data_IF_107111993283
#
_entry.id   IF_107111993283
#
_cell.length_a   1.000
_cell.length_b   1.000
_cell.length_c   1.000
_cell.angle_alpha   90.00
_cell.angle_beta   90.00
_cell.angle_gamma   90.00
#
_symmetry.space_group_name_H-M   'P 1'
#
loop_
_entity.id
_entity.type
_entity.pdbx_description
1 polymer ?
2 non-polymer ?
3 non-polymer ?
4 non-polymer ?
5 non-polymer ?
6 water ?
#
# COMPACT_ATOMS: atom_id res chain seq x y z
N UNK A 1 -15.31 -18.12 -19.73
CA UNK A 1 -13.98 -18.25 -19.12
C UNK A 1 -12.87 -18.44 -20.16
N UNK A 2 -13.20 -18.22 -21.44
CA UNK A 2 -12.20 -18.33 -22.47
C UNK A 2 -12.07 -16.97 -23.23
N UNK A 3 -12.84 -15.97 -22.83
CA UNK A 3 -12.78 -14.67 -23.57
C UNK A 3 -11.51 -13.90 -23.14
N UNK A 4 -10.70 -13.48 -24.09
CA UNK A 4 -9.44 -12.78 -23.74
C UNK A 4 -9.69 -11.49 -22.99
N UNK A 5 -8.78 -11.23 -22.02
CA UNK A 5 -8.77 -9.95 -21.30
C UNK A 5 -7.34 -9.51 -21.13
N UNK A 6 -7.09 -8.19 -21.27
CA UNK A 6 -5.72 -7.67 -21.15
C UNK A 6 -5.29 -7.40 -19.69
N UNK A 7 -6.16 -7.66 -18.73
CA UNK A 7 -5.90 -7.12 -17.37
C UNK A 7 -4.63 -7.65 -16.72
N UNK A 8 -4.21 -8.87 -16.99
CA UNK A 8 -2.92 -9.37 -16.39
C UNK A 8 -1.68 -9.14 -17.25
N UNK A 9 -1.80 -8.22 -18.22
CA UNK A 9 -0.66 -7.96 -19.08
C UNK A 9 0.16 -6.76 -18.65
N UNK A 10 1.51 -6.98 -18.49
CA UNK A 10 2.38 -5.86 -18.14
C UNK A 10 2.27 -4.67 -19.03
N UNK A 11 1.83 -4.86 -20.30
CA UNK A 11 1.76 -3.74 -21.22
C UNK A 11 0.77 -2.66 -20.82
N UNK A 12 -0.19 -2.98 -19.92
CA UNK A 12 -1.15 -1.98 -19.51
C UNK A 12 -0.70 -1.21 -18.24
N UNK A 13 0.41 -1.64 -17.63
CA UNK A 13 0.80 -1.02 -16.35
C UNK A 13 1.16 0.48 -16.47
N UNK A 14 1.81 0.94 -17.56
CA UNK A 14 2.07 2.37 -17.60
C UNK A 14 0.83 3.23 -17.55
N UNK A 15 -0.30 2.77 -18.14
CA UNK A 15 -1.52 3.53 -18.07
C UNK A 15 -2.71 2.57 -18.18
N UNK A 16 -3.13 1.99 -17.06
CA UNK A 16 -4.19 0.98 -17.13
C UNK A 16 -5.59 1.59 -17.24
N UNK A 17 -5.73 2.86 -16.93
CA UNK A 17 -7.05 3.46 -16.73
C UNK A 17 -7.96 3.46 -17.99
N UNK A 18 -7.43 3.74 -19.20
CA UNK A 18 -8.34 3.62 -20.37
C UNK A 18 -8.74 2.19 -20.60
N UNK A 19 -7.92 1.23 -20.29
CA UNK A 19 -8.26 -0.19 -20.43
C UNK A 19 -9.35 -0.54 -19.48
N UNK A 20 -9.21 -0.18 -18.20
CA UNK A 20 -10.26 -0.39 -17.20
C UNK A 20 -11.56 0.21 -17.65
N UNK A 21 -11.52 1.45 -18.14
CA UNK A 21 -12.75 2.17 -18.49
C UNK A 21 -13.43 1.51 -19.71
N UNK A 22 -12.67 1.06 -20.66
CA UNK A 22 -13.26 0.37 -21.88
C UNK A 22 -13.92 -0.92 -21.41
N UNK A 23 -13.22 -1.75 -20.64
CA UNK A 23 -13.75 -3.04 -20.23
C UNK A 23 -14.89 -2.91 -19.28
N UNK A 24 -14.94 -1.92 -18.43
CA UNK A 24 -16.00 -1.77 -17.45
C UNK A 24 -17.33 -1.49 -18.11
N UNK A 25 -17.28 -1.02 -19.35
CA UNK A 25 -18.54 -0.43 -19.85
C UNK A 25 -19.24 -1.62 -20.45
N UNK A 26 -18.48 -2.61 -20.90
CA UNK A 26 -19.05 -3.73 -21.54
C UNK A 26 -19.02 -5.02 -20.76
N UNK A 27 -17.98 -5.22 -19.93
CA UNK A 27 -17.86 -6.43 -19.15
C UNK A 27 -17.24 -6.09 -17.76
N UNK A 28 -18.01 -5.44 -16.92
CA UNK A 28 -17.53 -4.96 -15.62
C UNK A 28 -17.10 -6.09 -14.72
N UNK A 29 -17.58 -7.31 -14.90
CA UNK A 29 -17.09 -8.50 -14.22
C UNK A 29 -16.75 -9.54 -15.28
N UNK A 30 -15.55 -9.98 -15.38
CA UNK A 30 -15.17 -10.94 -16.39
C UNK A 30 -13.97 -11.75 -15.99
N UNK A 31 -13.75 -12.88 -16.62
CA UNK A 31 -12.70 -13.80 -16.30
C UNK A 31 -11.37 -13.39 -16.86
N UNK A 32 -10.29 -13.46 -16.05
CA UNK A 32 -8.95 -13.17 -16.51
C UNK A 32 -8.08 -14.40 -16.30
N UNK A 33 -7.79 -15.13 -17.38
CA UNK A 33 -7.17 -16.42 -17.25
C UNK A 33 -5.84 -16.37 -16.48
N UNK A 34 -5.02 -15.38 -16.77
CA UNK A 34 -3.70 -15.35 -16.14
C UNK A 34 -3.81 -15.07 -14.61
N UNK A 35 -4.91 -14.46 -14.19
CA UNK A 35 -5.14 -14.28 -12.73
C UNK A 35 -5.90 -15.44 -12.12
N UNK A 36 -6.42 -16.35 -12.95
CA UNK A 36 -7.32 -17.40 -12.49
C UNK A 36 -8.44 -16.85 -11.65
N UNK A 37 -9.00 -15.73 -12.06
CA UNK A 37 -9.97 -15.03 -11.23
C UNK A 37 -10.93 -14.16 -12.02
N UNK A 38 -12.05 -13.84 -11.43
CA UNK A 38 -12.99 -12.88 -11.94
C UNK A 38 -12.53 -11.46 -11.61
N UNK A 39 -12.25 -10.67 -12.61
CA UNK A 39 -11.97 -9.24 -12.41
C UNK A 39 -13.22 -8.50 -12.13
N UNK A 40 -13.19 -7.57 -11.16
CA UNK A 40 -14.32 -6.74 -10.80
C UNK A 40 -13.90 -5.28 -10.92
N UNK A 41 -14.50 -4.50 -11.82
CA UNK A 41 -13.95 -3.22 -12.21
C UNK A 41 -14.66 -1.97 -11.69
N UNK A 42 -15.95 -2.06 -11.35
CA UNK A 42 -16.65 -0.84 -11.01
C UNK A 42 -16.49 -0.48 -9.51
N UNK A 43 -16.67 0.79 -9.20
CA UNK A 43 -16.65 1.20 -7.79
C UNK A 43 -17.71 0.48 -7.00
N UNK A 44 -18.97 0.48 -7.52
CA UNK A 44 -20.07 -0.11 -6.77
C UNK A 44 -19.81 -1.58 -6.49
N UNK A 45 -19.29 -2.34 -7.45
CA UNK A 45 -19.08 -3.75 -7.24
C UNK A 45 -17.85 -4.02 -6.34
N UNK A 46 -16.80 -3.20 -6.46
CA UNK A 46 -15.64 -3.35 -5.58
C UNK A 46 -16.01 -3.04 -4.14
N UNK A 47 -16.74 -1.96 -3.93
CA UNK A 47 -17.16 -1.59 -2.57
C UNK A 47 -18.07 -2.67 -2.00
N UNK A 48 -19.01 -3.18 -2.80
CA UNK A 48 -19.90 -4.26 -2.32
C UNK A 48 -19.07 -5.49 -2.04
N UNK A 49 -18.12 -5.81 -2.89
CA UNK A 49 -17.30 -6.97 -2.70
C UNK A 49 -16.48 -6.94 -1.41
N UNK A 50 -15.93 -5.77 -1.12
CA UNK A 50 -15.14 -5.60 0.11
C UNK A 50 -16.01 -5.74 1.35
N UNK A 51 -17.30 -5.44 1.21
CA UNK A 51 -18.26 -5.49 2.37
C UNK A 51 -18.91 -6.85 2.47
N UNK A 52 -18.81 -7.69 1.46
CA UNK A 52 -19.56 -8.91 1.33
C UNK A 52 -18.99 -10.05 2.16
N UNK A 53 -19.72 -10.48 3.22
CA UNK A 53 -19.22 -11.58 4.03
C UNK A 53 -19.19 -12.91 3.29
N UNK A 54 -19.85 -13.00 2.12
CA UNK A 54 -19.75 -14.21 1.28
C UNK A 54 -18.40 -14.31 0.56
N UNK A 55 -17.60 -13.26 0.61
CA UNK A 55 -16.28 -13.24 -0.03
C UNK A 55 -15.17 -13.26 1.05
N UNK A 56 -14.48 -14.37 1.14
CA UNK A 56 -13.48 -14.60 2.22
C UNK A 56 -12.12 -14.14 1.79
N UNK A 57 -11.32 -13.76 2.81
CA UNK A 57 -9.94 -13.39 2.53
C UNK A 57 -9.03 -14.58 2.84
N UNK A 58 -9.62 -15.66 3.37
CA UNK A 58 -8.87 -16.86 3.76
C UNK A 58 -8.50 -17.63 2.50
N UNK A 59 -7.30 -17.31 2.02
CA UNK A 59 -6.74 -17.89 0.81
C UNK A 59 -5.55 -18.81 1.11
N UNK A 60 -5.10 -18.82 2.38
CA UNK A 60 -4.10 -19.83 2.89
C UNK A 60 -2.83 -19.95 2.05
N UNK A 73 2.77 -28.03 -1.96
CA UNK A 73 3.37 -27.77 -0.63
C UNK A 73 2.84 -28.71 0.42
N UNK A 74 3.75 -29.20 1.29
CA UNK A 74 3.46 -30.04 2.46
C UNK A 74 2.47 -29.37 3.40
N UNK A 75 1.59 -30.14 4.08
CA UNK A 75 0.59 -29.25 4.73
C UNK A 75 1.05 -28.37 5.92
N UNK A 76 2.25 -28.60 6.53
CA UNK A 76 2.72 -27.75 7.65
C UNK A 76 3.59 -26.53 7.28
N UNK A 77 3.60 -26.14 6.06
CA UNK A 77 4.53 -25.17 5.59
C UNK A 77 4.31 -23.80 6.23
N UNK A 78 5.34 -22.98 6.23
CA UNK A 78 5.27 -21.69 6.92
C UNK A 78 4.33 -20.72 6.26
N UNK A 79 4.12 -20.85 4.94
CA UNK A 79 3.20 -19.92 4.29
C UNK A 79 1.78 -20.16 4.79
N UNK A 80 1.38 -21.43 4.91
CA UNK A 80 0.09 -21.77 5.46
C UNK A 80 -0.03 -21.35 6.91
N UNK A 81 0.97 -21.61 7.73
CA UNK A 81 0.91 -21.20 9.15
C UNK A 81 0.85 -19.69 9.29
N UNK A 82 1.57 -18.98 8.46
CA UNK A 82 1.56 -17.53 8.51
C UNK A 82 0.21 -16.94 8.10
N UNK A 83 -0.28 -17.34 6.89
CA UNK A 83 -1.52 -16.76 6.38
C UNK A 83 -2.69 -17.02 7.29
N UNK A 84 -2.73 -18.19 7.93
CA UNK A 84 -3.87 -18.55 8.78
C UNK A 84 -3.84 -17.83 10.13
N UNK A 85 -2.79 -17.04 10.37
CA UNK A 85 -2.62 -16.41 11.68
C UNK A 85 -2.33 -14.93 11.61
N UNK A 86 -2.74 -14.28 10.51
CA UNK A 86 -2.55 -12.82 10.38
C UNK A 86 -3.84 -12.20 9.89
N UNK A 87 -4.06 -10.93 10.23
CA UNK A 87 -5.29 -10.27 9.89
C UNK A 87 -5.57 -10.28 8.36
N UNK A 88 -4.54 -10.13 7.54
CA UNK A 88 -4.75 -9.94 6.08
C UNK A 88 -5.46 -11.12 5.46
N UNK A 89 -5.26 -12.33 5.97
CA UNK A 89 -5.76 -13.55 5.31
C UNK A 89 -6.67 -14.37 6.19
N UNK A 90 -7.30 -13.77 7.19
CA UNK A 90 -8.24 -14.49 8.05
C UNK A 90 -9.58 -13.81 8.02
N UNK A 91 -10.64 -14.56 8.40
CA UNK A 91 -11.98 -13.99 8.51
C UNK A 91 -12.40 -13.80 9.94
N UNK A 92 -13.37 -12.96 10.20
CA UNK A 92 -13.93 -12.94 11.57
C UNK A 92 -14.49 -14.33 11.92
N UNK A 93 -14.43 -14.70 13.19
CA UNK A 93 -13.99 -13.91 14.34
C UNK A 93 -12.49 -13.85 14.58
N UNK A 94 -11.73 -14.79 14.08
CA UNK A 94 -10.27 -14.78 14.35
C UNK A 94 -9.64 -13.46 13.87
N UNK A 95 -10.05 -13.00 12.68
CA UNK A 95 -9.50 -11.75 12.17
C UNK A 95 -9.63 -10.66 13.20
N UNK A 96 -10.81 -10.58 13.84
CA UNK A 96 -11.10 -9.44 14.71
C UNK A 96 -10.27 -9.50 16.01
N UNK A 97 -10.03 -10.73 16.49
CA UNK A 97 -9.15 -10.92 17.65
C UNK A 97 -7.73 -10.47 17.28
N UNK A 98 -7.27 -10.93 16.09
CA UNK A 98 -5.92 -10.58 15.63
C UNK A 98 -5.80 -9.06 15.47
N UNK A 99 -6.83 -8.40 14.96
CA UNK A 99 -6.75 -6.95 14.77
C UNK A 99 -6.74 -6.19 16.08
N UNK A 100 -7.62 -6.60 17.02
CA UNK A 100 -7.62 -5.97 18.34
C UNK A 100 -6.28 -6.12 19.03
N UNK A 101 -5.60 -7.25 18.80
CA UNK A 101 -4.35 -7.51 19.52
C UNK A 101 -3.22 -6.59 19.15
N UNK A 102 -3.37 -5.84 18.04
CA UNK A 102 -2.32 -4.88 17.67
C UNK A 102 -2.78 -3.45 17.78
N UNK A 103 -3.90 -3.21 18.47
CA UNK A 103 -4.45 -1.85 18.59
C UNK A 103 -3.50 -0.89 19.25
N UNK A 104 -2.66 -1.35 20.18
CA UNK A 104 -1.78 -0.45 20.94
C UNK A 104 -0.86 0.36 20.02
N UNK A 105 -0.53 -0.20 18.85
CA UNK A 105 0.36 0.51 17.94
C UNK A 105 -0.32 1.64 17.19
N UNK A 106 -1.65 1.72 17.24
CA UNK A 106 -2.42 2.53 16.31
C UNK A 106 -3.53 3.36 16.97
N UNK A 107 -3.32 3.65 18.26
CA UNK A 107 -4.30 4.46 18.97
C UNK A 107 -4.31 5.90 18.50
N UNK A 108 -5.33 6.64 18.92
CA UNK A 108 -5.39 8.09 18.65
C UNK A 108 -4.18 8.80 19.18
N UNK A 109 -3.77 8.51 20.41
CA UNK A 109 -2.60 9.10 20.99
C UNK A 109 -1.33 8.76 20.22
N UNK A 110 -1.24 7.49 19.81
CA UNK A 110 -0.07 7.06 19.03
C UNK A 110 0.02 7.92 17.73
N UNK A 111 -1.11 8.09 17.07
CA UNK A 111 -1.09 8.86 15.82
C UNK A 111 -0.79 10.32 16.02
N UNK A 112 -1.14 10.89 17.17
CA UNK A 112 -0.74 12.26 17.45
C UNK A 112 0.77 12.37 17.53
N UNK A 113 1.43 11.36 18.07
CA UNK A 113 2.87 11.31 18.09
C UNK A 113 3.45 11.09 16.67
N UNK A 114 2.85 10.15 15.92
CA UNK A 114 3.41 9.85 14.59
C UNK A 114 3.27 11.08 13.67
N UNK A 115 2.22 11.86 13.87
CA UNK A 115 2.02 13.13 13.12
C UNK A 115 3.24 14.02 13.24
N UNK A 116 3.70 14.22 14.51
CA UNK A 116 4.87 15.04 14.74
C UNK A 116 6.13 14.40 14.20
N UNK A 117 6.30 13.10 14.39
CA UNK A 117 7.47 12.42 13.90
C UNK A 117 7.58 12.54 12.38
N UNK A 118 6.46 12.28 11.70
CA UNK A 118 6.49 12.23 10.23
C UNK A 118 6.64 13.62 9.63
N UNK A 119 6.12 14.66 10.29
CA UNK A 119 6.36 16.02 9.80
C UNK A 119 7.87 16.25 9.68
N UNK A 120 8.59 15.92 10.76
CA UNK A 120 10.04 16.14 10.79
C UNK A 120 10.82 15.24 9.84
N UNK A 121 10.47 13.96 9.83
CA UNK A 121 11.19 13.04 8.98
C UNK A 121 11.06 13.44 7.49
N UNK A 122 9.85 13.81 7.08
CA UNK A 122 9.65 14.25 5.71
C UNK A 122 10.37 15.56 5.42
N UNK A 123 10.26 16.50 6.37
CA UNK A 123 10.97 17.76 6.21
C UNK A 123 12.47 17.57 6.03
N UNK A 124 13.05 16.72 6.88
CA UNK A 124 14.51 16.53 6.86
C UNK A 124 14.97 15.82 5.60
N UNK A 125 14.15 14.87 5.11
CA UNK A 125 14.55 14.17 3.88
C UNK A 125 14.55 15.15 2.68
N UNK A 126 13.48 15.93 2.56
CA UNK A 126 13.43 16.89 1.45
C UNK A 126 14.53 17.96 1.60
N UNK A 127 14.82 18.35 2.84
CA UNK A 127 15.84 19.39 3.08
C UNK A 127 17.23 18.85 2.72
N UNK A 128 17.39 17.54 2.64
CA UNK A 128 18.72 16.96 2.30
C UNK A 128 19.01 17.00 0.82
N UNK A 129 18.03 17.43 0.01
CA UNK A 129 18.31 17.74 -1.38
C UNK A 129 18.97 19.10 -1.38
N UNK A 130 20.16 19.23 -1.98
CA UNK A 130 20.74 20.60 -2.10
C UNK A 130 19.87 21.54 -2.92
N UNK A 131 19.63 22.75 -2.37
CA UNK A 131 18.69 23.72 -3.01
C UNK A 131 19.12 24.06 -4.45
N UNK A 132 20.43 23.97 -4.73
CA UNK A 132 20.95 24.21 -6.06
C UNK A 132 20.87 23.02 -7.02
N UNK A 133 20.53 21.83 -6.51
CA UNK A 133 20.35 20.67 -7.40
C UNK A 133 19.30 21.02 -8.43
N UNK A 134 19.52 20.62 -9.66
CA UNK A 134 18.58 20.95 -10.71
C UNK A 134 17.68 19.80 -11.12
N UNK A 135 18.08 18.57 -10.74
CA UNK A 135 17.34 17.40 -11.13
C UNK A 135 17.57 16.37 -10.03
N UNK A 136 16.64 15.39 -9.97
CA UNK A 136 16.81 14.17 -9.18
C UNK A 136 16.02 13.07 -9.88
N UNK A 137 16.29 11.83 -9.46
CA UNK A 137 15.38 10.72 -9.79
C UNK A 137 14.57 10.50 -8.52
N UNK A 138 13.31 10.95 -8.54
CA UNK A 138 12.52 11.00 -7.33
C UNK A 138 12.17 9.65 -6.76
N UNK A 139 12.33 8.56 -7.51
CA UNK A 139 12.03 7.24 -6.94
C UNK A 139 13.14 6.87 -5.92
N UNK A 140 14.39 6.60 -6.33
CA UNK A 140 15.40 6.28 -5.30
C UNK A 140 15.69 7.41 -4.33
N UNK A 141 15.59 8.67 -4.77
CA UNK A 141 16.03 9.77 -3.90
C UNK A 141 15.03 10.07 -2.82
N UNK A 142 13.74 9.81 -3.07
CA UNK A 142 12.68 10.26 -2.17
C UNK A 142 11.65 9.17 -1.91
N UNK A 143 11.01 8.65 -2.94
CA UNK A 143 9.92 7.68 -2.72
C UNK A 143 10.42 6.39 -2.08
N UNK A 144 11.64 5.94 -2.38
CA UNK A 144 12.18 4.75 -1.76
C UNK A 144 12.66 5.04 -0.37
N UNK A 145 13.02 6.26 -0.06
CA UNK A 145 13.69 6.62 1.18
C UNK A 145 12.73 6.96 2.29
N UNK A 146 11.69 7.75 2.02
CA UNK A 146 10.82 8.18 3.10
C UNK A 146 10.15 7.00 3.83
N UNK A 147 9.73 5.95 3.12
CA UNK A 147 9.09 4.83 3.84
C UNK A 147 10.07 4.13 4.77
N UNK A 148 11.34 4.11 4.40
CA UNK A 148 12.35 3.51 5.28
C UNK A 148 12.55 4.38 6.49
N UNK A 149 12.65 5.71 6.33
CA UNK A 149 12.79 6.62 7.46
C UNK A 149 11.60 6.51 8.37
N UNK A 150 10.40 6.36 7.81
CA UNK A 150 9.19 6.19 8.59
C UNK A 150 9.20 4.84 9.30
N UNK A 151 9.66 3.79 8.63
CA UNK A 151 9.76 2.46 9.26
C UNK A 151 10.62 2.55 10.52
N UNK A 152 11.70 3.29 10.45
CA UNK A 152 12.61 3.43 11.60
C UNK A 152 12.00 4.31 12.66
N UNK A 153 11.55 5.52 12.31
CA UNK A 153 11.18 6.51 13.33
C UNK A 153 9.75 6.47 13.78
N UNK A 154 8.82 6.03 12.94
CA UNK A 154 7.44 5.89 13.36
C UNK A 154 7.15 4.43 13.75
N UNK A 155 7.60 3.47 12.97
CA UNK A 155 7.25 2.07 13.29
C UNK A 155 8.24 1.43 14.27
N UNK A 156 9.46 1.93 14.36
CA UNK A 156 10.41 1.37 15.31
C UNK A 156 11.24 0.23 14.83
N UNK A 157 11.32 0.00 13.53
CA UNK A 157 12.28 -0.96 13.02
C UNK A 157 13.68 -0.43 13.32
N UNK A 158 14.55 -1.22 13.97
CA UNK A 158 15.88 -0.66 14.24
C UNK A 158 16.63 -0.38 12.96
N UNK A 159 17.25 0.82 12.89
CA UNK A 159 18.05 1.20 11.75
C UNK A 159 19.08 0.16 11.37
N UNK A 160 19.71 -0.41 12.41
CA UNK A 160 20.77 -1.35 12.19
C UNK A 160 20.34 -2.70 11.65
N UNK A 161 19.02 -2.93 11.58
CA UNK A 161 18.50 -4.22 11.08
C UNK A 161 17.95 -4.12 9.64
N UNK A 162 18.06 -2.94 9.03
CA UNK A 162 17.48 -2.76 7.67
C UNK A 162 18.19 -3.64 6.66
N UNK A 163 19.50 -3.88 6.83
CA UNK A 163 20.22 -4.77 5.93
C UNK A 163 19.70 -6.19 5.93
N UNK A 164 19.19 -6.63 7.08
CA UNK A 164 18.59 -7.95 7.17
C UNK A 164 17.22 -7.97 6.48
N UNK A 165 16.41 -6.93 6.76
CA UNK A 165 15.00 -6.96 6.45
C UNK A 165 14.67 -6.62 5.00
N UNK A 166 15.23 -5.51 4.47
CA UNK A 166 14.71 -5.02 3.18
C UNK A 166 14.97 -5.96 2.03
N UNK A 167 16.18 -6.52 1.88
CA UNK A 167 16.35 -7.44 0.77
C UNK A 167 15.45 -8.68 0.84
N UNK A 168 15.16 -9.13 2.08
CA UNK A 168 14.28 -10.29 2.25
C UNK A 168 12.85 -9.97 1.82
N UNK A 169 12.36 -8.80 2.21
CA UNK A 169 11.03 -8.40 1.75
C UNK A 169 11.02 -8.21 0.23
N UNK A 170 12.08 -7.63 -0.35
CA UNK A 170 12.14 -7.48 -1.80
C UNK A 170 12.08 -8.85 -2.50
N UNK A 171 12.75 -9.85 -1.95
CA UNK A 171 12.65 -11.21 -2.53
C UNK A 171 11.24 -11.78 -2.43
N UNK A 172 10.61 -11.60 -1.26
CA UNK A 172 9.22 -12.11 -1.09
C UNK A 172 8.33 -11.41 -2.05
N UNK A 173 8.53 -10.15 -2.34
CA UNK A 173 7.61 -9.38 -3.19
C UNK A 173 7.91 -9.53 -4.69
N UNK A 174 8.80 -10.47 -5.06
CA UNK A 174 9.20 -10.67 -6.50
C UNK A 174 8.01 -10.93 -7.44
N UNK A 175 7.94 -10.14 -8.52
CA UNK A 175 6.82 -10.31 -9.49
C UNK A 175 6.82 -11.68 -10.21
N UNK A 184 13.99 -17.05 -8.58
CA UNK A 184 13.37 -17.09 -7.22
C UNK A 184 12.36 -18.22 -7.12
N UNK A 185 12.71 -19.26 -6.36
CA UNK A 185 11.83 -20.42 -6.21
C UNK A 185 10.88 -20.31 -5.01
N UNK A 186 9.92 -21.21 -4.95
CA UNK A 186 9.03 -21.30 -3.85
C UNK A 186 9.82 -21.57 -2.55
N UNK A 187 10.85 -22.38 -2.65
CA UNK A 187 11.70 -22.71 -1.55
C UNK A 187 12.36 -21.45 -0.97
N UNK A 188 12.83 -20.58 -1.83
CA UNK A 188 13.50 -19.35 -1.40
C UNK A 188 12.51 -18.42 -0.70
N UNK A 189 11.30 -18.31 -1.20
CA UNK A 189 10.26 -17.48 -0.58
C UNK A 189 9.97 -18.03 0.83
N UNK A 190 9.81 -19.32 0.95
CA UNK A 190 9.57 -19.91 2.27
C UNK A 190 10.74 -19.63 3.18
N UNK A 191 11.95 -19.69 2.71
CA UNK A 191 13.12 -19.39 3.52
C UNK A 191 13.10 -17.95 4.03
N UNK A 192 12.80 -16.99 3.16
CA UNK A 192 12.76 -15.57 3.53
C UNK A 192 11.69 -15.32 4.54
N UNK A 193 10.54 -15.91 4.33
CA UNK A 193 9.42 -15.74 5.28
C UNK A 193 9.80 -16.37 6.65
N UNK A 194 10.46 -17.50 6.63
CA UNK A 194 10.97 -18.11 7.88
C UNK A 194 11.91 -17.14 8.56
N UNK A 195 12.81 -16.51 7.82
CA UNK A 195 13.75 -15.55 8.40
C UNK A 195 13.04 -14.39 9.07
N UNK A 196 11.95 -13.88 8.47
CA UNK A 196 11.22 -12.79 9.07
C UNK A 196 10.61 -13.18 10.43
N UNK A 197 10.20 -14.45 10.54
CA UNK A 197 9.68 -14.94 11.82
C UNK A 197 10.78 -15.03 12.85
N UNK A 198 11.92 -15.58 12.45
CA UNK A 198 13.08 -15.66 13.34
C UNK A 198 13.43 -14.28 13.85
N UNK A 199 13.49 -13.31 12.93
CA UNK A 199 13.83 -11.96 13.30
C UNK A 199 12.79 -11.35 14.23
N UNK A 200 11.52 -11.52 13.91
CA UNK A 200 10.47 -10.92 14.73
C UNK A 200 10.51 -11.40 16.17
N UNK A 201 10.64 -12.74 16.36
CA UNK A 201 10.64 -13.23 17.75
C UNK A 201 11.90 -12.77 18.46
N UNK A 202 13.05 -12.76 17.81
CA UNK A 202 14.28 -12.33 18.46
C UNK A 202 14.26 -10.85 18.74
N UNK A 203 13.63 -10.05 17.87
CA UNK A 203 13.53 -8.60 18.09
C UNK A 203 12.83 -8.33 19.39
N UNK A 204 11.75 -9.02 19.65
CA UNK A 204 10.98 -8.80 20.89
C UNK A 204 11.77 -9.20 22.13
N UNK A 205 12.76 -10.05 21.98
CA UNK A 205 13.52 -10.46 23.18
C UNK A 205 14.76 -9.62 23.37
N UNK A 206 15.00 -8.59 22.55
CA UNK A 206 16.14 -7.75 22.72
C UNK A 206 17.38 -8.30 22.10
N UNK A 207 17.26 -9.31 21.18
CA UNK A 207 18.36 -9.98 20.57
C UNK A 207 18.80 -9.40 19.26
N UNK A 208 17.95 -8.46 18.72
CA UNK A 208 18.30 -7.82 17.48
C UNK A 208 18.58 -6.35 17.79
N UNK A 209 18.16 -5.41 16.91
CA UNK A 209 18.44 -4.01 17.14
C UNK A 209 17.61 -3.39 18.20
N UNK A 210 17.90 -2.11 18.51
CA UNK A 210 17.14 -1.38 19.48
C UNK A 210 15.90 -0.69 18.83
N UNK A 211 14.75 -1.03 19.37
CA UNK A 211 13.50 -0.40 18.91
C UNK A 211 13.33 1.00 19.53
N UNK A 212 13.20 2.02 18.72
CA UNK A 212 13.05 3.40 19.28
C UNK A 212 11.77 3.46 20.12
N UNK A 213 11.77 4.24 21.23
CA UNK A 213 10.59 4.33 22.09
C UNK A 213 9.41 5.05 21.39
N UNK A 214 8.20 4.75 21.82
CA UNK A 214 6.97 5.39 21.39
C UNK A 214 6.59 5.13 19.92
N UNK A 215 7.26 4.15 19.36
CA UNK A 215 6.99 3.72 17.97
C UNK A 215 5.91 2.64 17.97
N UNK A 216 5.44 2.26 16.76
CA UNK A 216 4.45 1.20 16.66
C UNK A 216 4.96 -0.07 17.34
N UNK A 217 6.16 -0.50 17.01
CA UNK A 217 6.66 -1.77 17.55
C UNK A 217 6.92 -1.66 19.06
N UNK A 218 7.40 -0.52 19.56
CA UNK A 218 7.54 -0.38 21.04
C UNK A 218 6.20 -0.56 21.70
N UNK A 219 5.14 0.02 21.17
CA UNK A 219 3.82 -0.11 21.75
C UNK A 219 3.32 -1.53 21.69
N UNK A 220 3.51 -2.20 20.57
CA UNK A 220 3.12 -3.61 20.45
C UNK A 220 3.89 -4.48 21.40
N UNK A 221 5.18 -4.21 21.56
CA UNK A 221 6.00 -5.02 22.48
C UNK A 221 5.48 -4.86 23.91
N UNK A 222 5.08 -3.67 24.29
CA UNK A 222 4.63 -3.43 25.68
C UNK A 222 3.27 -4.03 25.91
N UNK A 223 2.52 -4.33 24.86
CA UNK A 223 1.20 -4.89 24.96
C UNK A 223 1.21 -6.42 25.13
N UNK A 224 2.35 -7.04 24.99
CA UNK A 224 2.41 -8.52 24.91
C UNK A 224 2.06 -9.21 26.25
N UNK A 225 2.23 -8.50 27.36
CA UNK A 225 1.87 -9.16 28.66
C UNK A 225 0.38 -9.13 28.83
N UNK A 226 -0.36 -8.48 28.00
CA UNK A 226 -1.78 -8.38 28.13
C UNK A 226 -2.63 -9.09 27.09
N UNK A 227 -2.03 -10.05 26.35
CA UNK A 227 -2.81 -10.82 25.39
C UNK A 227 -3.95 -11.57 26.03
N UNK A 228 -5.11 -11.57 25.42
CA UNK A 228 -6.30 -12.25 25.97
C UNK A 228 -6.95 -13.18 24.96
N UNK A 229 -6.76 -12.97 23.66
CA UNK A 229 -7.52 -13.67 22.64
C UNK A 229 -6.65 -14.05 21.45
N UNK A 230 -5.33 -13.90 21.64
CA UNK A 230 -4.33 -14.29 20.62
C UNK A 230 -3.13 -14.82 21.36
N UNK A 231 -2.20 -15.44 20.64
CA UNK A 231 -1.06 -16.09 21.25
C UNK A 231 0.25 -15.37 20.93
N UNK A 232 1.32 -15.58 21.69
CA UNK A 232 2.62 -14.99 21.34
C UNK A 232 3.05 -15.39 19.93
N UNK A 233 2.74 -16.60 19.50
CA UNK A 233 3.16 -17.06 18.19
C UNK A 233 2.42 -16.26 17.11
N UNK A 234 1.18 -15.86 17.37
CA UNK A 234 0.48 -15.01 16.41
C UNK A 234 1.06 -13.61 16.37
N UNK A 235 1.59 -13.06 17.47
CA UNK A 235 2.30 -11.79 17.39
C UNK A 235 3.47 -11.90 16.43
N UNK A 236 4.21 -13.01 16.50
CA UNK A 236 5.34 -13.18 15.60
C UNK A 236 4.88 -13.24 14.13
N UNK A 237 3.83 -14.01 13.84
CA UNK A 237 3.28 -14.06 12.48
C UNK A 237 2.89 -12.66 12.01
N UNK A 238 2.21 -11.89 12.84
CA UNK A 238 1.72 -10.58 12.44
C UNK A 238 2.86 -9.58 12.28
N UNK A 239 3.90 -9.65 13.10
CA UNK A 239 5.03 -8.79 12.88
C UNK A 239 5.71 -9.09 11.56
N UNK A 240 5.79 -10.35 11.15
CA UNK A 240 6.33 -10.68 9.81
C UNK A 240 5.48 -10.01 8.72
N UNK A 241 4.15 -10.02 8.85
CA UNK A 241 3.28 -9.27 7.91
C UNK A 241 3.61 -7.79 7.92
N UNK A 242 3.76 -7.21 9.09
CA UNK A 242 4.09 -5.78 9.20
C UNK A 242 5.39 -5.47 8.46
N UNK A 243 6.42 -6.30 8.62
CA UNK A 243 7.67 -6.01 7.93
C UNK A 243 7.49 -6.05 6.42
N UNK A 244 6.75 -7.03 5.92
CA UNK A 244 6.48 -7.11 4.48
C UNK A 244 5.74 -5.86 4.02
N UNK A 245 4.70 -5.45 4.71
CA UNK A 245 3.92 -4.28 4.30
C UNK A 245 4.79 -3.04 4.36
N UNK A 246 5.66 -2.91 5.35
CA UNK A 246 6.50 -1.72 5.51
C UNK A 246 7.46 -1.54 4.37
N UNK A 247 8.01 -2.60 3.84
CA UNK A 247 9.03 -2.51 2.80
C UNK A 247 8.53 -2.93 1.43
N UNK A 248 7.23 -3.13 1.34
CA UNK A 248 6.58 -3.37 0.04
C UNK A 248 6.63 -2.12 -0.83
N UNK A 249 6.43 -2.27 -2.14
CA UNK A 249 6.47 -1.12 -3.04
C UNK A 249 5.24 -0.22 -2.94
N UNK A 250 4.30 -0.52 -2.05
CA UNK A 250 3.07 0.26 -1.97
C UNK A 250 3.28 1.69 -1.52
N UNK A 251 4.05 1.93 -0.45
CA UNK A 251 4.23 3.31 -0.01
C UNK A 251 5.11 4.07 -1.02
N UNK A 252 6.25 3.50 -1.48
CA UNK A 252 6.98 4.23 -2.52
C UNK A 252 6.13 4.59 -3.73
N UNK A 253 5.28 3.67 -4.15
CA UNK A 253 4.44 3.90 -5.31
C UNK A 253 3.50 5.07 -5.08
N UNK A 254 2.90 5.17 -3.90
CA UNK A 254 2.01 6.28 -3.61
C UNK A 254 2.78 7.61 -3.65
N UNK A 255 3.96 7.64 -3.03
CA UNK A 255 4.77 8.86 -3.02
C UNK A 255 5.19 9.28 -4.40
N UNK A 256 5.69 8.35 -5.21
CA UNK A 256 6.17 8.72 -6.54
C UNK A 256 5.01 9.04 -7.50
N UNK A 257 3.93 8.29 -7.44
CA UNK A 257 2.81 8.59 -8.37
C UNK A 257 2.20 9.93 -8.01
N UNK A 258 2.13 10.30 -6.74
CA UNK A 258 1.61 11.60 -6.37
C UNK A 258 2.57 12.70 -6.79
N UNK A 259 3.87 12.44 -6.75
CA UNK A 259 4.86 13.42 -7.19
C UNK A 259 4.68 13.68 -8.68
N UNK A 260 4.50 12.61 -9.45
CA UNK A 260 4.23 12.73 -10.89
C UNK A 260 2.94 13.53 -11.11
N UNK A 261 1.91 13.29 -10.34
CA UNK A 261 0.64 14.02 -10.50
C UNK A 261 0.89 15.50 -10.27
N UNK A 262 1.62 15.90 -9.25
CA UNK A 262 1.92 17.32 -9.04
C UNK A 262 2.78 17.86 -10.16
N UNK A 263 3.77 17.10 -10.62
CA UNK A 263 4.65 17.57 -11.70
C UNK A 263 3.87 17.80 -12.99
N UNK A 264 2.79 17.08 -13.21
CA UNK A 264 2.01 17.23 -14.44
C UNK A 264 0.82 18.13 -14.22
N UNK A 265 0.59 18.63 -13.04
CA UNK A 265 -0.54 19.48 -12.74
C UNK A 265 -0.13 20.69 -11.91
N UNK A 266 0.59 21.65 -12.52
CA UNK A 266 1.05 22.84 -11.79
C UNK A 266 -0.08 23.63 -11.16
N UNK A 267 -1.26 23.60 -11.74
CA UNK A 267 -2.38 24.28 -11.13
C UNK A 267 -2.73 23.69 -9.75
N UNK A 268 -2.49 22.38 -9.58
CA UNK A 268 -2.75 21.75 -8.29
C UNK A 268 -1.62 22.01 -7.30
N UNK A 269 -0.39 22.21 -7.78
CA UNK A 269 0.65 22.73 -6.90
C UNK A 269 0.21 24.09 -6.34
N UNK A 270 -0.30 24.94 -7.25
CA UNK A 270 -0.78 26.26 -6.82
C UNK A 270 -1.88 26.14 -5.77
N UNK A 271 -2.86 25.26 -6.01
CA UNK A 271 -3.96 25.10 -5.07
C UNK A 271 -3.48 24.61 -3.71
N UNK A 272 -2.52 23.64 -3.75
CA UNK A 272 -1.91 23.15 -2.52
C UNK A 272 -1.28 24.24 -1.71
N UNK A 273 -0.53 25.12 -2.38
CA UNK A 273 0.15 26.22 -1.69
C UNK A 273 -0.84 27.29 -1.22
N UNK A 274 -2.01 27.35 -1.82
CA UNK A 274 -2.99 28.44 -1.52
C UNK A 274 -3.97 28.07 -0.46
N UNK A 275 -4.24 26.78 -0.21
CA UNK A 275 -5.46 26.41 0.51
C UNK A 275 -5.23 25.21 1.39
N UNK A 276 -5.39 25.37 2.68
CA UNK A 276 -5.17 24.29 3.63
C UNK A 276 -6.12 23.13 3.36
N UNK A 277 -7.31 23.37 2.86
CA UNK A 277 -8.20 22.26 2.58
C UNK A 277 -7.60 21.37 1.47
N UNK A 278 -6.90 21.98 0.55
CA UNK A 278 -6.23 21.19 -0.52
C UNK A 278 -5.08 20.38 0.06
N UNK A 279 -4.29 20.97 0.94
CA UNK A 279 -3.28 20.18 1.67
C UNK A 279 -3.92 19.03 2.40
N UNK A 280 -4.99 19.29 3.13
CA UNK A 280 -5.66 18.25 3.91
C UNK A 280 -6.21 17.11 3.03
N UNK A 281 -6.56 17.42 1.80
CA UNK A 281 -7.11 16.41 0.88
C UNK A 281 -6.03 15.77 0.00
N UNK A 282 -4.78 16.15 0.15
CA UNK A 282 -3.74 15.68 -0.77
C UNK A 282 -3.50 14.17 -0.66
N UNK A 283 -3.37 13.65 0.56
CA UNK A 283 -3.14 12.20 0.67
C UNK A 283 -4.26 11.43 -0.02
N UNK A 284 -5.52 11.80 0.25
CA UNK A 284 -6.60 11.03 -0.34
C UNK A 284 -6.72 11.21 -1.85
N UNK A 285 -6.43 12.40 -2.39
CA UNK A 285 -6.55 12.52 -3.84
C UNK A 285 -5.38 11.81 -4.52
N UNK A 286 -4.20 11.84 -3.91
CA UNK A 286 -3.05 11.07 -4.42
C UNK A 286 -3.38 9.55 -4.40
N UNK A 287 -3.92 9.07 -3.29
CA UNK A 287 -4.28 7.67 -3.17
C UNK A 287 -5.35 7.27 -4.18
N UNK A 288 -6.36 8.14 -4.35
CA UNK A 288 -7.41 7.85 -5.33
C UNK A 288 -6.81 7.82 -6.73
N UNK A 289 -5.94 8.80 -7.03
CA UNK A 289 -5.50 8.94 -8.40
C UNK A 289 -4.72 7.72 -8.89
N UNK A 290 -3.92 7.11 -8.00
CA UNK A 290 -3.22 5.87 -8.36
C UNK A 290 -3.15 4.92 -7.16
N UNK A 291 -4.02 3.93 -7.12
CA UNK A 291 -3.90 2.89 -6.10
C UNK A 291 -2.58 2.16 -6.29
N UNK A 292 -1.78 2.01 -5.21
CA UNK A 292 -0.56 1.21 -5.33
C UNK A 292 -0.89 -0.26 -5.51
N UNK A 293 -1.86 -0.71 -4.71
CA UNK A 293 -2.38 -2.07 -4.86
C UNK A 293 -3.60 -1.96 -5.78
N UNK A 294 -3.36 -2.17 -7.07
CA UNK A 294 -4.42 -1.93 -8.05
C UNK A 294 -5.57 -2.94 -7.94
N UNK A 295 -5.29 -4.11 -7.42
CA UNK A 295 -6.37 -5.05 -7.11
C UNK A 295 -6.00 -5.84 -5.90
N UNK A 296 -7.00 -6.32 -5.18
CA UNK A 296 -6.80 -7.28 -4.09
C UNK A 296 -7.68 -8.49 -4.35
N UNK A 297 -7.50 -9.54 -3.56
CA UNK A 297 -8.09 -10.86 -3.85
C UNK A 297 -9.12 -11.24 -2.83
N UNK A 298 -10.13 -11.99 -3.32
CA UNK A 298 -11.11 -12.65 -2.47
C UNK A 298 -11.42 -14.01 -3.07
N UNK A 299 -11.96 -14.89 -2.22
CA UNK A 299 -12.51 -16.18 -2.73
C UNK A 299 -13.95 -16.22 -2.35
N UNK A 300 -14.79 -16.75 -3.26
CA UNK A 300 -16.20 -16.87 -2.99
C UNK A 300 -16.45 -18.05 -2.01
N UNK A 301 -16.98 -17.73 -0.84
CA UNK A 301 -17.31 -18.76 0.14
C UNK A 301 -18.62 -19.41 -0.26
N UNK A 302 -19.49 -18.65 -0.86
CA UNK A 302 -20.77 -19.17 -1.39
C UNK A 302 -20.90 -18.61 -2.79
N UNK A 303 -21.83 -19.14 -3.57
CA UNK A 303 -22.12 -18.56 -4.88
C UNK A 303 -22.56 -17.13 -4.76
N UNK A 304 -22.08 -16.26 -5.64
CA UNK A 304 -22.52 -14.87 -5.66
C UNK A 304 -22.77 -14.47 -7.12
N UNK A 305 -23.53 -13.41 -7.28
CA UNK A 305 -23.77 -12.83 -8.59
C UNK A 305 -23.29 -11.40 -8.59
N UNK A 306 -22.36 -11.12 -9.53
CA UNK A 306 -21.87 -9.72 -9.66
C UNK A 306 -21.69 -9.45 -11.17
N UNK A 307 -22.14 -8.27 -11.59
CA UNK A 307 -21.94 -7.83 -12.97
C UNK A 307 -22.68 -8.75 -13.95
N UNK A 308 -23.77 -9.37 -13.48
CA UNK A 308 -24.51 -10.32 -14.31
C UNK A 308 -23.87 -11.67 -14.42
N UNK A 309 -22.81 -11.94 -13.64
CA UNK A 309 -22.07 -13.15 -13.71
C UNK A 309 -22.25 -14.01 -12.47
N UNK A 310 -22.53 -15.29 -12.68
CA UNK A 310 -22.65 -16.23 -11.56
C UNK A 310 -21.28 -16.71 -11.20
N UNK A 311 -20.79 -16.25 -10.05
CA UNK A 311 -19.48 -16.71 -9.57
C UNK A 311 -19.70 -17.83 -8.56
N UNK A 312 -19.07 -18.94 -8.82
CA UNK A 312 -19.32 -20.13 -7.98
C UNK A 312 -18.41 -20.19 -6.78
N UNK A 313 -18.93 -20.75 -5.68
CA UNK A 313 -18.14 -20.96 -4.46
C UNK A 313 -16.83 -21.59 -4.81
N UNK A 314 -15.72 -21.07 -4.21
CA UNK A 314 -14.41 -21.60 -4.45
C UNK A 314 -13.61 -20.82 -5.50
N UNK A 315 -14.34 -20.08 -6.32
CA UNK A 315 -13.64 -19.28 -7.35
C UNK A 315 -13.05 -17.98 -6.73
N UNK A 316 -12.01 -17.51 -7.39
CA UNK A 316 -11.27 -16.31 -6.92
C UNK A 316 -11.77 -15.10 -7.64
N UNK A 317 -11.78 -13.96 -6.93
CA UNK A 317 -12.10 -12.66 -7.48
C UNK A 317 -10.90 -11.71 -7.28
N UNK A 318 -10.70 -10.83 -8.26
CA UNK A 318 -9.73 -9.72 -8.17
C UNK A 318 -10.51 -8.45 -8.20
N UNK A 319 -10.57 -7.76 -7.06
CA UNK A 319 -11.30 -6.50 -6.93
C UNK A 319 -10.37 -5.36 -7.33
N UNK A 320 -10.64 -4.73 -8.47
CA UNK A 320 -9.74 -3.72 -9.01
C UNK A 320 -9.99 -2.34 -8.40
N UNK A 321 -9.41 -2.18 -7.20
CA UNK A 321 -9.41 -0.92 -6.48
C UNK A 321 -8.97 0.25 -7.36
N UNK A 322 -7.96 0.03 -8.18
CA UNK A 322 -7.45 1.09 -9.02
C UNK A 322 -8.43 1.58 -10.07
N UNK A 323 -9.26 0.64 -10.57
CA UNK A 323 -10.34 0.96 -11.51
C UNK A 323 -11.48 1.65 -10.80
N UNK A 324 -11.86 1.13 -9.63
CA UNK A 324 -12.92 1.73 -8.84
C UNK A 324 -12.65 3.20 -8.57
N UNK A 325 -11.37 3.52 -8.30
CA UNK A 325 -10.98 4.89 -7.96
C UNK A 325 -11.13 5.88 -9.11
N UNK A 326 -11.21 5.37 -10.33
CA UNK A 326 -11.41 6.24 -11.50
C UNK A 326 -12.76 5.96 -12.15
N UNK A 327 -13.72 5.50 -11.37
CA UNK A 327 -15.10 5.28 -11.85
C UNK A 327 -15.84 6.60 -11.83
N UNK A 328 -16.25 7.06 -13.04
CA UNK A 328 -16.89 8.38 -13.18
C UNK A 328 -18.24 8.46 -12.49
N UNK A 329 -18.87 7.33 -12.19
CA UNK A 329 -20.09 7.29 -11.45
C UNK A 329 -19.94 7.79 -10.03
N UNK A 330 -18.72 7.57 -9.47
CA UNK A 330 -18.44 8.01 -8.12
C UNK A 330 -17.61 9.30 -8.11
N UNK A 331 -16.71 9.40 -9.08
CA UNK A 331 -15.76 10.53 -9.15
C UNK A 331 -15.88 11.18 -10.53
N UNK A 332 -16.62 12.29 -10.56
CA UNK A 332 -16.80 13.03 -11.81
C UNK A 332 -15.47 13.52 -12.35
N UNK A 333 -15.24 13.39 -13.64
CA UNK A 333 -13.97 13.67 -14.28
C UNK A 333 -12.85 12.92 -13.51
N UNK A 334 -12.96 11.61 -13.50
CA UNK A 334 -12.08 10.79 -12.63
C UNK A 334 -10.64 10.88 -12.98
N UNK A 335 -10.26 11.24 -14.20
CA UNK A 335 -8.89 11.35 -14.61
C UNK A 335 -8.26 12.70 -14.31
N UNK A 336 -9.05 13.58 -13.68
CA UNK A 336 -8.49 14.85 -13.18
C UNK A 336 -7.89 14.63 -11.79
N UNK A 337 -6.64 15.04 -11.64
CA UNK A 337 -6.04 15.14 -10.30
C UNK A 337 -6.50 16.47 -9.71
N UNK A 338 -7.37 16.41 -8.71
CA UNK A 338 -8.09 17.62 -8.28
C UNK A 338 -8.16 17.68 -6.76
N UNK A 339 -7.31 18.52 -6.17
CA UNK A 339 -7.27 18.62 -4.72
C UNK A 339 -8.55 19.23 -4.13
N UNK A 340 -9.34 19.89 -4.99
CA UNK A 340 -10.63 20.45 -4.57
C UNK A 340 -11.75 19.45 -4.67
N UNK A 341 -11.47 18.22 -5.13
CA UNK A 341 -12.50 17.18 -5.21
C UNK A 341 -13.07 16.98 -3.82
N UNK A 342 -14.43 16.93 -3.71
CA UNK A 342 -15.06 16.88 -2.41
C UNK A 342 -15.16 15.52 -1.74
N UNK A 343 -14.94 14.44 -2.51
CA UNK A 343 -15.16 13.10 -1.97
C UNK A 343 -13.97 12.15 -2.18
N UNK A 344 -12.75 12.71 -2.22
CA UNK A 344 -11.56 11.87 -2.44
C UNK A 344 -11.44 10.77 -1.40
N UNK A 345 -11.93 11.01 -0.18
CA UNK A 345 -11.83 10.03 0.89
C UNK A 345 -12.62 8.77 0.64
N UNK A 346 -13.47 8.78 -0.38
CA UNK A 346 -14.20 7.57 -0.77
C UNK A 346 -13.36 6.58 -1.57
N UNK A 347 -12.08 6.91 -1.81
CA UNK A 347 -11.23 5.97 -2.58
C UNK A 347 -11.10 4.62 -1.85
N UNK A 348 -10.73 3.61 -2.62
CA UNK A 348 -10.59 2.27 -2.10
C UNK A 348 -9.15 1.81 -2.05
N UNK A 349 -8.18 2.73 -2.06
CA UNK A 349 -6.78 2.31 -2.09
C UNK A 349 -6.29 1.68 -0.78
N UNK A 350 -7.05 1.89 0.30
CA UNK A 350 -6.78 1.16 1.55
C UNK A 350 -7.82 0.09 1.79
N UNK A 351 -8.60 -0.25 0.77
CA UNK A 351 -9.72 -1.19 0.98
C UNK A 351 -10.84 -0.48 1.74
N UNK A 352 -11.67 -1.30 2.39
CA UNK A 352 -12.84 -0.79 3.10
C UNK A 352 -13.39 -1.94 3.95
N UNK A 353 -13.81 -1.60 5.16
CA UNK A 353 -14.46 -2.59 6.02
C UNK A 353 -13.48 -3.38 6.86
N UNK A 354 -13.70 -4.66 6.95
CA UNK A 354 -13.01 -5.57 7.88
C UNK A 354 -11.48 -5.46 7.74
N UNK A 355 -10.99 -5.47 6.51
CA UNK A 355 -9.56 -5.54 6.25
C UNK A 355 -8.94 -4.19 5.88
N UNK A 356 -9.63 -3.09 6.10
CA UNK A 356 -9.10 -1.79 5.68
C UNK A 356 -7.72 -1.55 6.29
N UNK A 357 -6.81 -0.96 5.51
CA UNK A 357 -5.41 -0.90 5.85
C UNK A 357 -5.16 -0.45 7.29
N UNK A 358 -4.43 -1.29 8.02
CA UNK A 358 -4.10 -0.96 9.41
C UNK A 358 -3.31 0.32 9.53
N UNK A 359 -2.52 0.64 8.50
CA UNK A 359 -1.64 1.79 8.51
C UNK A 359 -2.21 2.98 7.77
N UNK A 360 -3.53 3.00 7.51
CA UNK A 360 -4.10 4.06 6.66
C UNK A 360 -3.74 5.45 7.14
N UNK A 361 -3.94 5.74 8.42
CA UNK A 361 -3.64 7.10 8.90
C UNK A 361 -2.15 7.37 8.97
N UNK A 362 -1.34 6.39 9.31
CA UNK A 362 0.10 6.54 9.26
C UNK A 362 0.57 6.91 7.86
N UNK A 363 0.04 6.22 6.86
CA UNK A 363 0.40 6.50 5.49
C UNK A 363 -0.09 7.87 5.05
N UNK A 364 -1.31 8.24 5.41
CA UNK A 364 -1.79 9.55 4.98
C UNK A 364 -0.98 10.68 5.60
N UNK A 365 -0.52 10.50 6.85
CA UNK A 365 0.37 11.48 7.46
C UNK A 365 1.68 11.57 6.74
N UNK A 366 2.25 10.41 6.35
CA UNK A 366 3.51 10.39 5.64
C UNK A 366 3.38 11.14 4.31
N UNK A 367 2.31 10.83 3.57
CA UNK A 367 2.07 11.51 2.30
C UNK A 367 1.88 13.03 2.49
N UNK A 368 1.00 13.43 3.40
CA UNK A 368 0.77 14.85 3.64
C UNK A 368 2.07 15.58 3.89
N UNK A 369 2.88 15.07 4.85
CA UNK A 369 4.04 15.82 5.23
C UNK A 369 5.12 15.79 4.17
N UNK A 370 5.16 14.74 3.35
CA UNK A 370 6.05 14.72 2.21
C UNK A 370 5.72 15.85 1.23
N UNK A 371 4.46 15.95 0.82
CA UNK A 371 4.13 16.98 -0.16
C UNK A 371 4.24 18.39 0.43
N UNK A 372 3.93 18.56 1.72
CA UNK A 372 4.17 19.87 2.34
C UNK A 372 5.62 20.25 2.19
N UNK A 373 6.55 19.35 2.52
CA UNK A 373 7.96 19.69 2.44
C UNK A 373 8.39 19.88 0.99
N UNK A 374 7.97 18.95 0.11
CA UNK A 374 8.43 18.97 -1.25
C UNK A 374 7.96 20.21 -2.01
N UNK A 375 6.70 20.55 -1.88
CA UNK A 375 6.15 21.65 -2.71
C UNK A 375 6.48 23.00 -2.12
N UNK A 376 6.79 23.09 -0.87
CA UNK A 376 7.29 24.38 -0.36
C UNK A 376 8.73 24.59 -0.75
N UNK A 377 9.57 23.56 -0.83
CA UNK A 377 10.97 23.76 -1.21
C UNK A 377 11.15 23.78 -2.71
N UNK A 378 10.43 22.92 -3.45
CA UNK A 378 10.58 22.80 -4.88
C UNK A 378 9.22 22.86 -5.58
N UNK A 379 8.58 24.07 -5.54
CA UNK A 379 7.27 24.25 -6.20
C UNK A 379 7.34 24.06 -7.68
N UNK A 380 8.53 24.21 -8.29
CA UNK A 380 8.68 24.13 -9.70
C UNK A 380 8.97 22.74 -10.28
N UNK A 381 8.70 21.69 -9.52
CA UNK A 381 8.98 20.32 -10.05
C UNK A 381 8.26 20.09 -11.36
N UNK A 382 8.98 19.47 -12.29
CA UNK A 382 8.42 19.04 -13.56
C UNK A 382 9.19 17.79 -14.04
N UNK A 383 8.55 17.01 -14.89
CA UNK A 383 9.27 15.81 -15.37
C UNK A 383 10.46 16.20 -16.23
N UNK A 384 11.54 15.45 -16.13
CA UNK A 384 12.76 15.63 -16.96
C UNK A 384 12.94 14.38 -17.77
N UNK A 385 11.96 13.98 -18.51
CA UNK A 385 11.99 12.76 -19.32
C UNK A 385 10.78 11.92 -18.97
N UNK A 386 10.51 10.86 -19.72
CA UNK A 386 9.34 10.05 -19.48
C UNK A 386 9.57 9.17 -18.25
N UNK A 387 8.60 9.12 -17.35
CA UNK A 387 8.63 8.21 -16.20
C UNK A 387 8.67 6.78 -16.66
N UNK A 388 9.30 5.90 -15.89
CA UNK A 388 9.33 4.47 -16.22
C UNK A 388 8.61 3.70 -15.13
N UNK A 389 7.59 2.96 -15.54
CA UNK A 389 6.81 2.14 -14.65
C UNK A 389 7.35 0.75 -14.52
N UNK A 390 6.97 0.04 -13.47
CA UNK A 390 7.28 -1.39 -13.34
C UNK A 390 6.31 -2.22 -14.18
N UNK A 391 6.36 -3.53 -13.98
CA UNK A 391 5.59 -4.43 -14.87
C UNK A 391 4.55 -5.22 -14.10
N UNK A 392 4.35 -4.92 -12.83
CA UNK A 392 3.41 -5.66 -11.97
C UNK A 392 2.25 -4.75 -11.64
N UNK A 393 1.08 -5.02 -12.17
CA UNK A 393 -0.05 -4.21 -11.91
C UNK A 393 -0.56 -4.30 -10.47
N UNK A 394 -0.41 -5.49 -9.87
CA UNK A 394 -0.88 -5.70 -8.52
C UNK A 394 -0.21 -4.77 -7.51
N UNK A 395 1.10 -4.60 -7.65
CA UNK A 395 1.89 -3.66 -6.83
C UNK A 395 2.54 -2.71 -7.78
N UNK A 396 1.77 -1.74 -8.24
CA UNK A 396 2.16 -0.81 -9.29
C UNK A 396 3.01 0.31 -8.70
N UNK A 397 4.15 0.56 -9.29
CA UNK A 397 5.10 1.54 -8.71
C UNK A 397 6.10 1.99 -9.75
N UNK A 398 6.28 3.28 -9.89
CA UNK A 398 7.32 3.81 -10.75
C UNK A 398 8.71 3.28 -10.38
N UNK A 399 9.45 2.89 -11.41
CA UNK A 399 10.87 2.55 -11.25
C UNK A 399 11.76 3.78 -11.27
N UNK A 400 11.41 4.77 -12.08
CA UNK A 400 12.22 5.98 -12.21
C UNK A 400 11.30 7.16 -12.49
N UNK A 401 11.61 8.27 -11.86
CA UNK A 401 10.85 9.52 -12.05
C UNK A 401 11.84 10.66 -12.14
N UNK A 402 12.44 10.84 -13.34
CA UNK A 402 13.37 11.95 -13.50
C UNK A 402 12.62 13.27 -13.38
N UNK A 403 13.12 14.12 -12.52
CA UNK A 403 12.41 15.35 -12.12
C UNK A 403 13.30 16.56 -12.06
N UNK A 404 12.98 17.60 -12.86
CA UNK A 404 13.68 18.86 -12.75
C UNK A 404 13.12 19.56 -11.53
N UNK A 405 13.97 20.21 -10.74
CA UNK A 405 13.56 20.77 -9.45
C UNK A 405 13.25 22.27 -9.57
N UNK A 406 13.69 22.86 -10.68
CA UNK A 406 13.57 24.32 -10.90
C UNK A 406 12.75 24.71 -12.13
#
# INVERSE_FOLDING_TARGET
MTVPSPLADPSIVPDPYPVYADLAQRRPVHWVERLNAWAVLTYADCAAGLKDPRLTADRGTEVLAAKFPGQPLPPDNIFHRWTKNVVMYTDPPLHDALRRSVRAGFTRAAHQHYDQVLQKVAHDLVASIPAGATEIDAVPALAAELPVRSAVHAFGVPEEDLGFLIPRVNTIMTYHSGPKDQPVTQEIILEKLTDLHTYASELLQGMRGKVLPDTVIARLAAAQDGLTETTPEQTVHQLALVFIALFAPTTPGSLSSGTLAFARNPRQVERFLADQACVDNTANEVLRYNASNQFTWRVAAKDVEMGGVRIEAGQTLALFLGSANRDANMFERPNDFDLDRPNSARHLSFGQGVHACLAAQLISLQLKWFYVALLNRFPGIRTAGEPIWNENLEFRSLRSLPLSLR
#
